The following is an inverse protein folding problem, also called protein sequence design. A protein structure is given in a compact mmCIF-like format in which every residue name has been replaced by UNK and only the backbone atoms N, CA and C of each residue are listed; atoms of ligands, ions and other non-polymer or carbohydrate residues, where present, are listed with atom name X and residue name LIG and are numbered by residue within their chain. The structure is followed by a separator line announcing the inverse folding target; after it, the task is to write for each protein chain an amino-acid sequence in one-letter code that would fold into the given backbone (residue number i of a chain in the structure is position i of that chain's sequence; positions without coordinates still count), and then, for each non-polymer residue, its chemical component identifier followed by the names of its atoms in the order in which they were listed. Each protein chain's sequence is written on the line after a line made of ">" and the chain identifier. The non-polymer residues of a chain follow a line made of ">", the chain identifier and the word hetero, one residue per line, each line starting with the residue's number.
data_IF_006379496951
#
_entry.id   IF_006379496951
#
_cell.length_a   1.000
_cell.length_b   1.000
_cell.length_c   1.000
_cell.angle_alpha   90.00
_cell.angle_beta   90.00
_cell.angle_gamma   90.00
#
_symmetry.space_group_name_H-M   'P 1'
#
loop_
_entity.id
_entity.type
_entity.pdbx_description
1 polymer ?
#
# COMPACT_ATOMS: atom_id res chain seq x y z
N UNK A 1 -6.59 -27.27 -1.54
CA UNK A 1 -7.61 -26.74 -2.48
C UNK A 1 -8.79 -26.62 -1.95
N UNK A 2 -9.66 -25.59 -1.89
CA UNK A 2 -10.92 -25.06 -1.17
C UNK A 2 -11.70 -24.94 -3.16
N UNK A 3 -12.90 -25.20 -3.27
CA UNK A 3 -13.46 -24.97 -4.37
C UNK A 3 -14.41 -23.80 -4.09
N UNK A 4 -14.74 -23.07 -4.57
CA UNK A 4 -15.77 -21.95 -5.02
C UNK A 4 -16.15 -22.18 -6.47
N UNK A 5 -17.58 -22.64 -6.02
CA UNK A 5 -18.45 -23.08 -7.41
C UNK A 5 -18.78 -21.48 -8.20
N UNK A 6 -18.30 -21.42 -9.73
CA UNK A 6 -18.39 -20.37 -10.35
C UNK A 6 -18.50 -20.92 -12.24
N UNK A 7 -19.68 -20.98 -12.61
CA UNK A 7 -20.07 -21.26 -13.94
C UNK A 7 -20.06 -20.10 -14.84
N UNK A 8 -18.80 -19.87 -15.88
CA UNK A 8 -18.75 -18.75 -16.68
C UNK A 8 -18.51 -19.92 -17.97
N UNK A 9 -19.40 -18.83 -19.05
CA UNK A 9 -19.39 -19.64 -20.17
C UNK A 9 -18.00 -19.10 -21.68
N UNK A 10 -17.50 -18.34 -20.79
CA UNK A 10 -16.34 -17.52 -21.77
C UNK A 10 -14.93 -17.68 -21.04
N UNK A 11 -14.19 -18.34 -21.45
CA UNK A 11 -12.68 -19.00 -20.15
C UNK A 11 -11.71 -17.73 -19.51
N UNK A 12 -12.14 -16.52 -21.24
CA UNK A 12 -11.22 -15.49 -22.03
C UNK A 12 -11.80 -14.60 -22.13
N UNK A 13 -11.23 -13.19 -21.33
CA UNK A 13 -11.91 -11.78 -22.45
C UNK A 13 -12.49 -10.96 -22.23
N UNK A 14 -13.38 -11.22 -20.90
CA UNK A 14 -14.33 -10.10 -20.96
C UNK A 14 -14.60 -10.68 -19.37
N UNK A 15 -14.54 -9.16 -18.72
CA UNK A 15 -14.53 -8.79 -17.25
C UNK A 15 -16.25 -8.79 -17.01
N UNK A 16 -17.04 -9.79 -16.32
CA UNK A 16 -18.23 -9.85 -16.12
C UNK A 16 -18.38 -9.73 -14.79
N UNK A 17 -19.64 -8.89 -14.45
CA UNK A 17 -20.44 -8.34 -13.16
C UNK A 17 -20.58 -9.85 -12.44
N UNK A 18 -21.11 -11.11 -13.22
CA UNK A 18 -21.48 -12.14 -12.49
C UNK A 18 -20.35 -12.54 -11.84
N UNK A 19 -18.95 -12.07 -11.96
CA UNK A 19 -18.15 -12.99 -10.98
C UNK A 19 -17.73 -12.15 -9.83
N UNK A 20 -18.65 -11.02 -9.59
CA UNK A 20 -18.94 -10.28 -8.23
C UNK A 20 -18.81 -11.26 -7.23
N UNK A 21 -20.15 -12.19 -6.87
CA UNK A 21 -20.66 -13.09 -6.16
C UNK A 21 -19.10 -14.31 -5.43
N UNK A 22 -18.68 -14.73 -6.87
CA UNK A 22 -17.49 -15.65 -6.70
C UNK A 22 -16.03 -14.89 -5.90
N UNK A 23 -15.91 -13.94 -6.06
CA UNK A 23 -14.74 -12.89 -5.72
C UNK A 23 -15.24 -12.58 -4.75
N UNK A 24 -16.26 -12.09 -4.25
CA UNK A 24 -16.73 -12.17 -2.69
C UNK A 24 -16.77 -13.26 -1.75
N UNK A 25 -16.86 -14.18 -2.38
CA UNK A 25 -17.18 -15.99 -1.87
C UNK A 25 -15.30 -16.02 -1.31
N UNK A 26 -14.79 -15.69 -2.73
CA UNK A 26 -13.06 -16.08 -2.73
C UNK A 26 -12.32 -15.58 -1.15
N UNK A 27 -13.10 -13.66 -1.08
CA UNK A 27 -12.28 -13.74 0.17
C UNK A 27 -13.18 -13.65 1.39
N UNK A 28 -14.35 -14.16 1.23
CA UNK A 28 -14.97 -14.27 2.81
C UNK A 28 -14.40 -15.46 3.74
N UNK A 29 -13.62 -16.41 2.27
CA UNK A 29 -13.13 -17.55 2.77
C UNK A 29 -11.57 -17.82 3.10
N UNK A 30 -11.24 -16.78 2.34
CA UNK A 30 -9.80 -16.53 2.67
C UNK A 30 -9.62 -15.70 3.93
N UNK A 31 -10.22 -14.52 4.53
CA UNK A 31 -10.53 -14.00 5.27
C UNK A 31 -10.74 -14.42 6.50
N UNK A 32 -11.77 -15.71 6.41
CA UNK A 32 -12.33 -16.44 7.82
C UNK A 32 -11.13 -17.67 7.86
N UNK A 33 -10.40 -17.97 6.99
CA UNK A 33 -8.90 -18.93 7.40
C UNK A 33 -8.09 -18.19 7.84
N UNK A 34 -7.90 -16.74 7.55
CA UNK A 34 -7.09 -15.73 8.50
C UNK A 34 -7.42 -15.53 9.59
N UNK A 35 -8.97 -15.40 9.80
CA UNK A 35 -9.16 -14.86 11.26
C UNK A 35 -9.15 -16.43 12.12
N UNK A 36 -9.09 -17.47 11.50
CA UNK A 36 -8.87 -18.76 12.70
C UNK A 36 -7.28 -19.05 12.40
N UNK A 37 -6.62 -18.20 12.32
CA UNK A 37 -4.87 -18.76 12.52
C UNK A 37 -4.63 -19.92 11.37
N UNK A 38 -5.14 -20.06 10.38
CA UNK A 38 -4.89 -21.55 9.44
C UNK A 38 -4.35 -20.87 8.42
N UNK A 39 -3.66 -19.41 8.44
CA UNK A 39 -2.88 -18.95 7.32
C UNK A 39 -2.48 -17.52 7.98
N UNK A 40 -0.58 -17.22 7.77
CA UNK A 40 -0.41 -15.90 8.09
C UNK A 40 -0.30 -14.76 7.06
N UNK A 41 -0.09 -15.24 5.66
CA UNK A 41 -0.37 -14.32 4.80
C UNK A 41 -1.36 -14.43 3.47
N UNK A 42 -2.59 -13.36 3.35
CA UNK A 42 -3.65 -13.45 2.45
C UNK A 42 -2.89 -12.95 1.00
N UNK A 43 -2.39 -13.50 -0.08
CA UNK A 43 -2.32 -13.28 -1.17
C UNK A 43 -3.52 -13.06 -2.23
N UNK A 44 -3.58 -12.09 -2.69
CA UNK A 44 -4.66 -11.94 -4.19
C UNK A 44 -4.03 -11.29 -5.36
N UNK A 45 -4.54 -12.12 -6.04
CA UNK A 45 -4.26 -11.51 -7.61
C UNK A 45 -5.45 -9.77 -8.28
N UNK A 46 -4.77 -9.17 -9.31
CA UNK A 46 -5.79 -8.42 -9.89
C UNK A 46 -6.89 -8.61 -9.99
N UNK A 47 -7.49 -7.60 -9.57
CA UNK A 47 -9.27 -7.52 -9.85
C UNK A 47 -9.59 -6.29 -10.45
N UNK A 48 -10.76 -6.30 -11.11
CA UNK A 48 -11.48 -5.47 -11.97
C UNK A 48 -12.23 -4.74 -10.72
N UNK A 49 -11.50 -3.46 -9.90
CA UNK A 49 -12.11 -2.88 -9.12
C UNK A 49 -13.85 -2.05 -9.58
N UNK A 50 -14.09 -1.74 -11.11
CA UNK A 50 -15.27 -1.47 -11.57
C UNK A 50 -16.07 -2.66 -11.60
N UNK A 51 -16.16 -4.34 -11.88
CA UNK A 51 -16.69 -4.96 -12.02
C UNK A 51 -16.99 -5.41 -10.49
N UNK A 52 -15.79 -5.79 -9.73
CA UNK A 52 -15.80 -5.95 -8.20
C UNK A 52 -17.01 -5.35 -7.64
N UNK A 53 -16.29 -3.99 -7.13
CA UNK A 53 -16.23 -2.95 -6.05
C UNK A 53 -17.53 -2.04 -6.28
N UNK A 54 -18.40 -2.18 -7.57
CA UNK A 54 -19.39 -1.39 -7.97
C UNK A 54 -19.84 0.03 -7.24
N UNK A 55 -18.39 0.66 -7.07
CA UNK A 55 -18.41 1.73 -6.39
C UNK A 55 -18.74 1.72 -4.93
N UNK A 56 -18.77 0.93 -4.21
CA UNK A 56 -19.21 1.00 -2.76
C UNK A 56 -18.00 1.14 -1.93
N UNK A 57 -16.84 0.68 -2.67
CA UNK A 57 -15.57 0.97 -2.00
C UNK A 57 -14.49 1.64 -3.18
N UNK A 58 -13.57 2.26 -2.53
CA UNK A 58 -12.45 2.65 -3.21
C UNK A 58 -11.54 2.34 -3.74
N UNK A 59 -11.09 0.85 -3.12
CA UNK A 59 -10.22 -0.07 -3.79
C UNK A 59 -10.37 -1.27 -2.82
N UNK A 60 -9.71 -2.34 -3.03
CA UNK A 60 -9.62 -3.46 -2.14
C UNK A 60 -9.43 -3.38 -0.89
N UNK A 61 -8.41 -3.24 -0.84
CA UNK A 61 -7.99 -2.24 0.42
C UNK A 61 -8.82 -2.30 1.29
N UNK A 62 -9.68 -1.33 1.06
CA UNK A 62 -11.11 -0.51 2.03
C UNK A 62 -12.05 -1.26 1.81
N UNK A 63 -12.28 -2.54 1.14
CA UNK A 63 -13.29 -3.36 0.53
C UNK A 63 -12.04 -4.44 2.48
N UNK A 64 -11.72 -5.44 1.95
CA UNK A 64 -10.81 -6.00 3.44
C UNK A 64 -10.73 -5.50 4.75
N UNK A 65 -10.49 -4.23 4.74
CA UNK A 65 -10.44 -3.40 5.98
C UNK A 65 -12.20 -3.22 6.75
N UNK A 66 -13.25 -3.18 5.63
CA UNK A 66 -14.37 -3.09 6.20
C UNK A 66 -14.93 -4.37 6.53
N UNK A 67 -14.20 -5.60 5.74
CA UNK A 67 -14.57 -6.67 6.49
C UNK A 67 -13.81 -7.21 7.77
N UNK A 68 -12.60 -6.79 7.48
CA UNK A 68 -11.98 -7.11 9.09
C UNK A 68 -12.28 -6.34 10.34
N UNK A 69 -13.18 -5.40 10.25
CA UNK A 69 -13.20 -4.09 11.46
C UNK A 69 -12.44 -3.73 11.14
N UNK A 70 -11.59 -2.96 10.78
CA UNK A 70 -10.04 -2.25 10.75
C UNK A 70 -10.25 -0.72 9.68
N UNK A 71 -11.53 -0.55 9.58
CA UNK A 71 -11.31 1.02 8.81
C UNK A 71 -10.66 1.97 9.44
N UNK A 72 -10.12 2.77 8.59
CA UNK A 72 -9.15 3.97 8.63
C UNK A 72 -7.79 3.31 9.34
N UNK A 73 -7.39 2.03 9.52
CA UNK A 73 -6.13 2.07 9.96
C UNK A 73 -5.01 1.18 9.28
N UNK A 74 -5.86 1.25 7.95
CA UNK A 74 -5.12 0.12 6.66
C UNK A 74 -4.13 1.53 6.10
N UNK A 75 -2.72 0.95 5.70
CA UNK A 75 -1.86 1.84 5.32
C UNK A 75 -0.89 0.97 4.57
N UNK A 76 -0.93 1.43 3.35
CA UNK A 76 -0.76 1.29 2.01
C UNK A 76 1.29 1.39 2.26
N UNK A 77 1.76 0.29 1.81
CA UNK A 77 3.19 0.23 1.74
C UNK A 77 3.54 -0.59 0.44
N UNK A 78 4.02 -0.19 -0.57
CA UNK A 78 5.10 -0.79 -1.59
C UNK A 78 5.82 -0.66 -1.16
N UNK A 79 6.38 -1.94 -0.97
CA UNK A 79 7.81 -2.60 -0.96
C UNK A 79 8.26 -2.78 -1.97
N UNK A 80 9.82 -2.60 -1.69
CA UNK A 80 10.62 -2.89 -2.40
C UNK A 80 12.17 -2.80 -1.86
N UNK A 81 13.05 -3.85 -2.07
CA UNK A 81 13.88 -4.15 -0.70
C UNK A 81 14.71 -2.60 -1.15
N UNK A 82 15.11 -2.08 -2.12
CA UNK A 82 15.82 -1.08 -1.81
C UNK A 82 15.61 0.42 -0.85
N UNK A 83 14.21 0.59 -1.47
CA UNK A 83 13.36 1.93 -0.98
C UNK A 83 12.02 1.58 -1.07
N UNK A 84 11.30 0.94 0.36
CA UNK A 84 9.69 1.55 -0.35
C UNK A 84 9.19 2.68 0.15
N UNK A 85 7.79 2.83 -0.42
CA UNK A 85 7.12 4.09 -0.32
C UNK A 85 5.88 3.69 0.45
N UNK A 86 5.27 4.48 0.79
CA UNK A 86 3.78 4.85 1.70
C UNK A 86 3.18 6.27 1.01
N UNK A 87 2.50 6.16 0.54
CA UNK A 87 1.43 7.40 0.13
C UNK A 87 0.40 7.74 2.29
N UNK A 88 0.62 8.70 2.58
CA UNK A 88 -1.13 8.83 3.37
C UNK A 88 -1.88 9.45 2.74
N UNK A 89 -2.46 9.32 1.96
CA UNK A 89 -3.44 9.90 1.19
C UNK A 89 -3.41 8.68 -0.15
N UNK A 90 -4.35 7.94 -0.41
CA UNK A 90 -4.30 6.77 -1.67
C UNK A 90 -5.08 7.14 -2.70
N UNK A 91 -6.26 6.70 -3.07
CA UNK A 91 -7.32 7.04 -4.45
C UNK A 91 -8.13 8.03 -3.91
N UNK A 92 -7.73 9.18 -3.43
CA UNK A 92 -8.46 10.21 -3.85
C UNK A 92 -8.29 11.24 -4.48
N UNK A 93 -9.34 12.61 -4.90
CA UNK A 93 -8.45 13.47 -6.23
C UNK A 93 -7.90 14.49 -5.60
N UNK A 94 -6.72 14.89 -5.98
CA UNK A 94 -5.87 16.22 -5.38
C UNK A 94 -6.12 17.05 -4.81
N UNK A 95 -7.45 17.28 -5.06
CA UNK A 95 -7.80 18.85 -4.43
C UNK A 95 -8.76 18.52 -3.01
N UNK A 96 -8.86 17.19 -2.52
CA UNK A 96 -9.22 16.74 -1.41
C UNK A 96 -7.70 16.14 -0.53
N UNK A 97 -6.61 16.45 -0.80
CA UNK A 97 -5.65 15.65 0.18
C UNK A 97 -5.72 16.44 1.13
N UNK A 98 -5.66 17.88 1.16
CA UNK A 98 -5.22 18.89 2.46
C UNK A 98 -6.07 18.19 3.18
N UNK A 99 -7.06 18.31 2.93
CA UNK A 99 -8.34 18.11 4.11
C UNK A 99 -8.08 16.86 4.59
N UNK A 100 -7.90 15.67 3.95
CA UNK A 100 -7.98 14.65 4.47
C UNK A 100 -6.05 13.97 5.27
N UNK A 101 -5.59 15.34 5.34
CA UNK A 101 -3.98 15.02 5.78
C UNK A 101 -4.64 15.79 7.62
N UNK A 102 -3.58 15.09 8.22
CA UNK A 102 -3.34 15.69 9.67
C UNK A 102 -2.44 14.95 10.61
N UNK A 103 -2.24 15.56 11.46
CA UNK A 103 -0.73 14.68 12.25
C UNK A 103 -1.02 12.95 12.82
N UNK A 104 -2.17 13.02 13.35
CA UNK A 104 -2.77 11.74 14.10
C UNK A 104 -2.34 10.33 12.98
N UNK A 105 -2.87 10.46 11.61
CA UNK A 105 -2.82 10.06 10.67
C UNK A 105 -1.71 9.42 10.32
N UNK A 106 -0.40 10.46 10.16
CA UNK A 106 1.10 10.64 10.16
C UNK A 106 1.68 9.84 10.97
N UNK A 107 1.12 10.06 12.42
CA UNK A 107 1.71 9.23 13.52
C UNK A 107 1.29 7.81 13.39
N UNK A 108 0.02 7.54 13.26
CA UNK A 108 -0.21 6.08 12.58
C UNK A 108 0.17 5.68 11.66
N UNK A 109 0.64 5.97 10.81
CA UNK A 109 1.29 5.58 9.65
C UNK A 109 2.58 5.50 9.90
N UNK A 110 3.10 5.65 10.44
CA UNK A 110 4.74 5.68 10.71
C UNK A 110 4.65 4.36 11.48
N UNK A 111 3.87 4.56 12.87
CA UNK A 111 3.73 3.25 14.26
C UNK A 111 4.07 2.22 13.05
N UNK A 112 2.63 2.29 12.23
CA UNK A 112 2.32 0.83 11.60
C UNK A 112 3.33 0.69 10.67
N UNK A 113 4.16 1.61 9.74
CA UNK A 113 5.06 0.96 9.15
C UNK A 113 6.19 0.45 10.36
N UNK A 114 6.34 0.98 10.85
CA UNK A 114 7.79 0.55 12.26
C UNK A 114 7.47 -0.59 13.03
N UNK A 115 6.17 -0.85 13.51
CA UNK A 115 5.64 -2.38 13.66
C UNK A 115 6.13 -3.43 12.99
N UNK A 116 5.87 -3.07 11.04
CA UNK A 116 6.06 -3.87 10.35
C UNK A 116 7.22 -4.49 10.14
N UNK A 117 8.31 -3.24 9.76
CA UNK A 117 9.75 -3.41 9.59
C UNK A 117 9.73 -4.52 11.22
N UNK A 118 9.65 -4.11 12.12
CA UNK A 118 10.10 -4.85 13.08
C UNK A 118 10.26 -6.31 13.59
N UNK A 119 8.21 -6.56 13.22
CA UNK A 119 8.18 -7.69 13.57
C UNK A 119 8.03 -9.00 12.15
N UNK A 120 7.99 -8.03 10.86
CA UNK A 120 8.08 -8.80 9.64
C UNK A 120 9.69 -8.98 9.13
N UNK A 121 10.51 -7.93 8.79
CA UNK A 121 11.98 -7.64 8.61
C UNK A 121 12.92 -7.52 9.41
N UNK A 122 12.59 -7.57 11.03
CA UNK A 122 13.53 -7.50 12.09
C UNK A 122 14.48 -6.32 11.78
N UNK A 123 13.60 -5.39 11.40
CA UNK A 123 14.79 -3.74 11.74
C UNK A 123 14.11 -2.92 12.02
N UNK A 124 14.66 -1.89 12.33
CA UNK A 124 14.32 -0.72 12.88
C UNK A 124 14.32 0.30 11.85
N UNK A 125 13.11 0.53 10.95
CA UNK A 125 13.21 0.98 9.63
C UNK A 125 13.79 2.70 10.01
N UNK A 126 14.79 3.26 9.11
CA UNK A 126 15.02 5.01 8.49
C UNK A 126 14.10 4.97 7.87
N UNK A 127 12.96 6.25 8.12
CA UNK A 127 11.41 6.19 7.92
C UNK A 127 11.65 8.16 7.35
N UNK A 128 11.64 8.11 5.87
CA UNK A 128 11.85 10.11 5.28
C UNK A 128 10.72 10.21 5.65
N UNK A 129 10.29 11.30 5.23
CA UNK A 129 9.04 12.01 5.15
C UNK A 129 8.84 12.91 4.07
N UNK A 130 7.98 13.03 3.23
CA UNK A 130 8.10 14.29 2.26
C UNK A 130 7.31 15.47 2.89
N UNK A 131 7.94 16.73 2.53
CA UNK A 131 6.68 18.11 2.30
C UNK A 131 5.82 17.78 1.42
N UNK A 132 4.36 18.88 1.49
CA UNK A 132 3.55 19.06 0.61
C UNK A 132 3.63 19.68 -0.30
N UNK A 133 4.77 21.13 0.06
CA UNK A 133 4.65 22.50 -0.62
C UNK A 133 6.06 21.95 -1.42
N UNK A 134 6.43 22.48 -2.53
CA UNK A 134 7.53 22.91 -3.06
C UNK A 134 8.76 23.25 -2.22
N UNK A 135 9.62 22.57 -2.27
CA UNK A 135 10.80 22.86 -1.42
C UNK A 135 10.51 22.98 0.26
N UNK A 136 9.36 21.84 0.80
CA UNK A 136 8.73 22.12 2.01
C UNK A 136 8.90 23.62 2.61
N UNK A 137 7.94 24.35 2.19
CA UNK A 137 8.23 26.46 1.83
C UNK A 137 7.12 26.15 1.45
N UNK A 138 6.70 27.73 1.79
CA UNK A 138 5.37 28.73 1.26
C UNK A 138 5.40 30.02 1.78
N UNK A 139 5.22 30.65 0.65
CA UNK A 139 5.37 31.88 1.12
C UNK A 139 4.15 32.57 1.41
N UNK A 140 3.15 31.83 1.54
CA UNK A 140 1.57 31.87 2.52
C UNK A 140 1.61 32.19 3.70
N UNK A 141 0.99 32.42 4.70
CA UNK A 141 0.48 32.52 5.84
C UNK A 141 0.40 31.17 6.47
N UNK A 142 -0.26 30.51 5.54
CA UNK A 142 -0.91 29.09 5.86
C UNK A 142 0.47 28.26 4.81
N UNK A 143 1.04 27.19 6.40
CA UNK A 143 2.51 26.27 5.84
C UNK A 143 1.93 24.91 6.59
N UNK A 144 1.61 24.13 5.90
CA UNK A 144 1.04 22.74 5.98
C UNK A 144 2.05 21.93 6.87
N UNK A 145 3.36 21.78 6.02
CA UNK A 145 4.60 21.16 7.02
C UNK A 145 4.27 21.84 8.29
N UNK A 146 4.46 23.27 8.32
CA UNK A 146 4.10 23.32 10.12
C UNK A 146 2.71 23.09 10.69
N UNK A 147 1.69 22.97 10.38
CA UNK A 147 0.40 22.86 10.57
C UNK A 147 0.11 21.11 10.68
N UNK A 148 0.90 20.06 9.93
CA UNK A 148 0.15 18.98 10.33
C UNK A 148 1.90 18.16 10.15
N UNK A 149 2.75 18.53 9.63
CA UNK A 149 3.76 17.28 9.62
C UNK A 149 4.61 17.32 11.04
N UNK A 150 5.15 18.83 11.05
CA UNK A 150 5.81 18.81 12.28
C UNK A 150 5.43 18.46 13.44
N UNK A 151 3.90 18.54 13.55
CA UNK A 151 3.20 18.40 14.78
C UNK A 151 3.22 16.59 14.95
N UNK A 152 3.24 16.27 14.20
CA UNK A 152 2.92 14.72 13.93
C UNK A 152 4.69 14.27 14.24
N UNK A 153 5.97 14.57 13.84
CA UNK A 153 6.91 14.74 14.51
C UNK A 153 6.69 14.45 16.17
N UNK A 154 6.59 15.92 16.25
CA UNK A 154 6.15 16.54 18.18
C UNK A 154 6.14 15.09 18.75
N UNK A 155 4.94 14.36 18.32
CA UNK A 155 3.90 13.30 19.00
C UNK A 155 5.41 12.20 18.98
N UNK A 156 5.65 12.35 17.99
CA UNK A 156 6.87 10.98 17.76
C UNK A 156 7.84 11.15 18.84
N UNK A 157 8.63 12.22 19.39
CA UNK A 157 9.89 12.32 19.72
C UNK A 157 10.04 11.52 20.90
N UNK A 158 9.20 10.91 21.64
CA UNK A 158 9.56 9.88 22.61
C UNK A 158 9.35 8.59 22.57
N UNK A 159 9.16 8.29 20.75
CA UNK A 159 8.40 6.77 20.38
C UNK A 159 9.86 6.04 19.97
N UNK A 160 10.99 6.34 20.12
CA UNK A 160 12.65 5.52 19.62
C UNK A 160 12.19 4.40 18.14
N UNK A 161 11.45 5.78 17.18
CA UNK A 161 11.47 5.70 16.40
C UNK A 161 12.18 6.69 14.87
N UNK A 162 12.85 5.96 14.50
CA UNK A 162 13.73 6.99 13.25
C UNK A 162 12.94 7.03 12.38
N UNK A 163 12.42 8.90 12.38
CA UNK A 163 11.89 9.77 11.55
C UNK A 163 12.87 11.18 11.02
N UNK A 164 12.64 10.95 9.61
CA UNK A 164 13.09 12.52 9.36
C UNK A 164 12.38 13.17 8.38
N UNK A 165 12.62 14.74 8.15
CA UNK A 165 11.63 15.47 7.21
C UNK A 165 11.19 16.53 7.93
N UNK A 166 10.36 17.39 7.17
CA UNK A 166 9.71 16.98 5.79
C UNK A 166 11.29 17.51 4.57
N UNK A 167 11.43 16.51 3.82
CA UNK A 167 12.00 16.39 2.82
C UNK A 167 11.61 17.12 1.30
N UNK A 168 12.18 18.03 0.07
CA UNK A 168 11.37 18.15 -0.94
C UNK A 168 11.02 16.90 -1.59
N UNK A 169 10.41 16.45 -2.17
CA UNK A 169 9.45 15.65 -3.09
C UNK A 169 10.67 15.22 -4.33
N UNK A 170 10.86 16.14 -4.84
CA UNK A 170 11.96 16.56 -5.94
C UNK A 170 13.13 16.14 -5.86
N UNK A 171 13.95 16.27 -4.45
CA UNK A 171 15.21 15.49 -4.32
C UNK A 171 15.45 14.44 -3.33
N UNK A 172 14.31 14.08 -2.36
CA UNK A 172 14.33 12.73 -1.25
C UNK A 172 14.79 11.52 -2.59
N UNK A 173 13.96 11.58 -3.65
CA UNK A 173 13.77 10.46 -4.23
C UNK A 173 15.36 10.53 -5.50
N UNK A 174 16.67 11.31 -5.66
CA UNK A 174 17.77 10.94 -5.61
C UNK A 174 18.84 10.20 -5.29
N UNK A 175 19.64 9.47 -5.64
CA UNK A 175 20.40 8.37 -5.08
C UNK A 175 20.76 8.23 -4.07
N UNK A 176 22.03 9.59 -3.64
CA UNK A 176 22.56 9.87 -2.39
C UNK A 176 21.14 9.73 -0.71
N UNK A 177 19.81 10.70 -1.42
CA UNK A 177 18.89 10.81 -0.75
C UNK A 177 18.17 9.99 -0.14
N UNK A 178 17.76 9.26 -1.40
CA UNK A 178 16.74 7.48 -0.92
C UNK A 178 17.30 6.89 -0.63
N UNK A 179 18.82 6.21 -0.68
CA UNK A 179 19.75 5.62 0.08
C UNK A 179 19.86 5.50 1.77
N UNK A 180 19.63 6.69 2.05
CA UNK A 180 19.33 7.15 3.93
C UNK A 180 18.46 6.45 4.48
N UNK A 181 17.36 5.92 3.30
CA UNK A 181 15.90 5.56 4.02
C UNK A 181 15.43 4.21 3.41
N UNK A 182 14.53 3.40 4.34
CA UNK A 182 14.47 2.23 4.39
C UNK A 182 12.75 2.56 3.68
N UNK A 183 12.31 3.52 3.96
CA UNK A 183 10.77 3.92 3.73
C UNK A 183 10.56 5.49 3.52
N UNK A 184 10.08 5.61 2.60
CA UNK A 184 9.67 7.03 2.41
C UNK A 184 8.50 7.52 1.82
N UNK A 185 7.53 8.07 2.97
CA UNK A 185 6.19 9.00 2.98
C UNK A 185 6.16 9.84 2.60
N UNK A 186 4.95 9.80 1.78
CA UNK A 186 4.53 11.03 1.11
C UNK A 186 2.92 11.27 1.28
N UNK A 187 2.66 12.64 1.23
CA UNK A 187 1.09 13.00 1.55
C UNK A 187 0.16 12.81 0.92
N UNK A 188 0.60 12.14 -0.94
CA UNK A 188 -0.81 11.64 -1.75
C UNK A 188 0.54 10.78 -2.55
N UNK A 189 -0.64 10.03 -3.06
CA UNK A 189 -0.23 8.99 -3.52
C UNK A 189 0.67 8.83 -5.03
N UNK A 190 0.40 9.72 -6.24
CA UNK A 190 1.80 9.97 -7.19
C UNK A 190 2.73 10.54 -6.88
N UNK A 191 2.81 11.25 -5.81
CA UNK A 191 4.30 11.96 -4.71
C UNK A 191 4.90 11.17 -4.45
N UNK A 192 4.55 9.60 -4.32
CA UNK A 192 6.08 8.94 -3.90
C UNK A 192 5.85 7.13 -5.32
N UNK A 193 4.62 7.14 -5.83
CA UNK A 193 4.17 6.07 -6.71
C UNK A 193 4.96 6.29 -7.94
N UNK A 194 4.85 7.61 -8.20
CA UNK A 194 5.60 7.92 -9.53
C UNK A 194 7.14 7.90 -9.53
N UNK A 195 8.35 8.21 -8.83
CA UNK A 195 9.54 8.05 -8.50
C UNK A 195 9.96 6.67 -8.29
N UNK A 196 9.11 6.01 -7.55
CA UNK A 196 9.20 4.39 -7.30
C UNK A 196 9.19 3.86 -8.83
N UNK A 197 8.04 3.70 -9.53
CA UNK A 197 7.90 3.11 -10.55
C UNK A 197 8.63 3.31 -11.66
N UNK A 198 9.47 4.88 -11.76
CA UNK A 198 10.35 5.44 -12.74
C UNK A 198 11.57 4.52 -12.31
N UNK A 199 12.13 4.44 -11.43
CA UNK A 199 13.55 3.67 -10.65
C UNK A 199 13.20 2.22 -10.82
N UNK A 200 11.93 1.63 -10.69
CA UNK A 200 11.95 0.07 -10.45
C UNK A 200 11.26 -0.41 -11.23
N UNK A 201 10.13 -0.19 -11.77
CA UNK A 201 9.20 -0.47 -12.57
C UNK A 201 8.28 -1.46 -11.85
N UNK A 202 7.95 -2.62 -11.92
CA UNK A 202 7.20 -3.46 -11.82
C UNK A 202 7.88 -4.53 -10.44
N UNK A 203 9.27 -4.11 -10.08
CA UNK A 203 9.79 -4.44 -9.24
C UNK A 203 9.79 -3.83 -7.65
N UNK A 204 8.23 -3.88 -7.38
CA UNK A 204 7.88 -3.72 -6.45
C UNK A 204 6.36 -4.55 -5.74
N UNK A 205 5.92 -4.53 -4.70
CA UNK A 205 4.72 -5.52 -4.18
C UNK A 205 3.67 -4.43 -3.44
N UNK A 206 2.52 -4.95 -3.21
CA UNK A 206 1.49 -3.87 -2.42
C UNK A 206 1.12 -4.47 -1.46
N UNK A 207 1.56 -3.91 -0.10
CA UNK A 207 1.67 -4.70 1.31
C UNK A 207 0.63 -3.86 1.93
N UNK A 208 -0.87 -4.17 2.30
CA UNK A 208 -1.45 -3.30 3.35
C UNK A 208 -1.23 -4.10 4.66
N UNK A 209 -1.17 -3.32 5.33
CA UNK A 209 -0.93 -2.92 6.81
C UNK A 209 -1.89 -2.43 7.71
N UNK A 210 -1.95 -2.93 8.99
CA UNK A 210 -2.98 -2.55 9.93
C UNK A 210 -4.35 -3.49 9.88
N UNK A 211 -4.37 -4.10 9.08
CA UNK A 211 -5.28 -5.59 9.02
C UNK A 211 -4.92 -6.30 10.07
N UNK A 212 -5.70 -7.18 10.94
CA UNK A 212 -5.64 -8.41 11.73
C UNK A 212 -4.09 -9.77 11.26
N UNK A 213 -4.37 -9.13 10.03
CA UNK A 213 -3.42 -10.32 9.03
C UNK A 213 -2.06 -9.57 8.07
N UNK A 214 -1.41 -10.39 7.58
CA UNK A 214 -0.68 -9.65 6.30
C UNK A 214 -1.30 -9.90 4.98
N UNK A 215 -1.68 -8.79 4.09
CA UNK A 215 -1.87 -9.13 2.60
C UNK A 215 -1.03 -8.46 1.90
N UNK A 216 -1.11 -8.98 0.61
CA UNK A 216 0.74 -8.91 -0.18
C UNK A 216 -0.24 -8.92 -1.35
N UNK A 217 -0.34 -8.01 -2.38
CA UNK A 217 -0.26 -8.14 -3.80
C UNK A 217 0.44 -7.52 -4.51
N UNK A 218 0.61 -8.57 -6.16
CA UNK A 218 1.50 -7.92 -6.82
C UNK A 218 0.52 -5.98 -7.07
N UNK A 219 2.02 -5.15 -7.47
CA UNK A 219 1.94 -3.77 -7.82
C UNK A 219 1.10 -3.51 -9.49
N UNK A 220 0.00 -4.32 -9.80
CA UNK A 220 -0.13 -3.62 -10.73
C UNK A 220 -1.87 -4.04 -10.95
N UNK A 221 -2.61 -3.60 -11.87
CA UNK A 221 -3.30 -3.92 -12.38
C UNK A 221 -4.09 -5.13 -13.14
N UNK A 222 -5.33 -5.27 -12.95
CA UNK A 222 -5.86 -6.66 -14.52
C UNK A 222 -5.13 -6.31 -15.84
N UNK A 223 -4.28 -7.16 -16.09
CA UNK A 223 -3.48 -7.16 -17.42
C UNK A 223 -4.36 -7.14 -18.68
N UNK A 224 -5.24 -6.54 -18.99
CA UNK A 224 -6.21 -7.23 -20.08
C UNK A 224 -5.78 -7.15 -21.62
N UNK A 225 -4.72 -6.50 -22.25
CA UNK A 225 -4.38 -6.51 -23.23
C UNK A 225 -2.93 -7.36 -23.51
N UNK A 226 -2.59 -8.30 -22.59
CA UNK A 226 -2.33 -9.37 -22.49
C UNK A 226 -2.71 -10.42 -22.31
N UNK A 227 -4.34 -11.01 -22.82
CA UNK A 227 -4.58 -11.76 -22.68
C UNK A 227 -4.30 -12.82 -23.95
N UNK A 228 -4.15 -14.09 -23.94
CA UNK A 228 -3.47 -14.71 -25.29
C UNK A 228 -2.05 -14.11 -25.63
N UNK A 229 -1.78 -13.24 -25.57
CA UNK A 229 -0.22 -12.65 -26.13
C UNK A 229 0.92 -13.16 -25.51
N UNK A 230 0.73 -14.45 -24.30
CA UNK A 230 2.17 -14.68 -23.75
C UNK A 230 3.14 -13.52 -23.22
N UNK A 231 3.07 -12.37 -22.96
CA UNK A 231 4.07 -11.04 -23.12
C UNK A 231 3.86 -10.28 -21.60
N UNK A 232 2.85 -11.08 -20.72
CA UNK A 232 2.80 -10.14 -19.15
C UNK A 232 4.11 -10.30 -18.55
N UNK A 233 4.33 -9.35 -17.97
CA UNK A 233 5.10 -9.42 -17.00
C UNK A 233 5.03 -9.86 -15.70
N UNK A 234 5.83 -10.93 -15.51
CA UNK A 234 5.03 -11.99 -14.08
C UNK A 234 5.90 -11.29 -12.50
N UNK A 235 6.72 -10.38 -13.22
CA UNK A 235 8.09 -9.83 -11.84
C UNK A 235 7.20 -9.81 -10.53
N UNK A 236 6.40 -9.12 -10.61
CA UNK A 236 5.72 -8.37 -9.25
C UNK A 236 4.77 -9.80 -8.54
N UNK A 237 3.95 -10.27 -9.27
CA UNK A 237 4.00 -11.71 -9.06
C UNK A 237 4.60 -12.98 -8.35
N UNK A 238 5.85 -12.96 -8.54
CA UNK A 238 7.15 -13.70 -8.16
C UNK A 238 7.47 -13.10 -6.90
N UNK A 239 8.02 -11.78 -7.11
CA UNK A 239 8.37 -10.94 -6.00
C UNK A 239 7.42 -10.96 -5.19
N UNK A 240 5.69 -11.44 -4.96
CA UNK A 240 4.69 -11.23 -3.71
C UNK A 240 4.80 -12.80 -3.17
N UNK A 241 5.10 -13.67 -3.82
CA UNK A 241 5.47 -15.15 -3.46
C UNK A 241 6.68 -15.24 -2.43
N UNK A 242 7.76 -14.47 -3.54
CA UNK A 242 9.11 -14.96 -2.78
C UNK A 242 9.27 -14.16 -1.64
N UNK A 243 8.58 -12.83 -1.58
CA UNK A 243 8.48 -11.90 -0.14
C UNK A 243 7.53 -12.88 0.67
N UNK A 244 6.44 -13.61 0.64
CA UNK A 244 5.77 -14.43 1.38
C UNK A 244 7.00 -15.64 2.24
N UNK A 245 7.25 -16.63 1.49
CA UNK A 245 8.05 -17.60 1.36
C UNK A 245 9.06 -17.36 2.51
N UNK A 246 9.94 -16.20 2.53
CA UNK A 246 10.61 -15.58 4.02
C UNK A 246 9.57 -15.92 5.28
N UNK A 247 8.27 -16.09 5.40
CA UNK A 247 7.89 -16.38 6.46
C UNK A 247 7.39 -17.66 7.29
N UNK A 248 7.65 -19.12 6.00
CA UNK A 248 7.35 -19.60 6.30
C UNK A 248 7.89 -20.42 7.38
N UNK A 249 8.15 -20.01 8.42
CA UNK A 249 9.01 -20.54 9.74
C UNK A 249 8.52 -19.68 10.87
N UNK A 250 7.61 -18.93 10.65
CA UNK A 250 6.90 -18.01 12.19
C UNK A 250 5.30 -18.83 12.58
#
# INVERSE_FOLDING_TARGET
>A
IINVNFKFKNKFGVISKKSKKYIEDCFNIGIDIMNKGYGHILINGPISKKAFLNKKYPGVTEYISSKTKTNGKEVMLIYNEKTSVSPTTTHIPLNKVLKNLNPQKIVNQIKTINAFYKKYLKIKPRIGVCGINPHCETNSKINEEKKIILPAFQKLKYSNIFVKGPFPADTIFTKNNRDKFDVIIGMYHDQVLTPIKALYNFNAINITLGLPFLRITPDHGPNHQMIGKNKSDPTSLKKTFDFASKFNEI
#
